data_IF_551382224767
#
_entry.id   IF_551382224767
#
_cell.length_a   1.000
_cell.length_b   1.000
_cell.length_c   1.000
_cell.angle_alpha   90.00
_cell.angle_beta   90.00
_cell.angle_gamma   90.00
#
_symmetry.space_group_name_H-M   'P 1'
#
loop_
_entity.id
_entity.type
_entity.pdbx_description
1 polymer ?
#
# COMPACT_ATOMS: atom_id res chain seq x y z
N UNK A 1 34.80 10.53 -21.90
CA UNK A 1 33.23 9.41 -23.05
C UNK A 1 31.75 9.68 -22.95
N UNK A 2 30.78 9.98 -23.07
CA UNK A 2 29.66 10.26 -22.74
C UNK A 2 28.86 9.18 -22.43
N UNK A 3 28.94 7.98 -23.41
CA UNK A 3 28.34 6.71 -23.14
C UNK A 3 29.08 5.81 -23.88
N UNK A 4 28.75 4.84 -23.18
CA UNK A 4 29.41 2.95 -24.03
C UNK A 4 28.60 2.53 -25.12
N UNK A 5 29.62 1.81 -26.05
CA UNK A 5 28.97 1.70 -26.89
C UNK A 5 28.15 0.07 -26.92
N UNK A 6 26.71 -0.39 -27.02
CA UNK A 6 26.02 -1.48 -26.65
C UNK A 6 25.49 -2.07 -27.90
N UNK A 7 26.14 -2.53 -28.62
CA UNK A 7 25.52 -3.60 -30.01
C UNK A 7 24.45 -4.44 -30.01
N UNK A 8 23.48 -4.16 -30.55
CA UNK A 8 22.94 -5.66 -31.04
C UNK A 8 23.95 -6.59 -31.35
N UNK A 9 23.35 -8.52 -31.56
CA UNK A 9 24.50 -9.57 -31.70
C UNK A 9 24.44 -9.12 -33.69
N UNK A 10 23.74 -8.22 -34.60
CA UNK A 10 24.35 -8.24 -35.74
C UNK A 10 25.02 -6.97 -36.11
N UNK A 11 25.07 -6.12 -34.72
CA UNK A 11 25.80 -4.69 -35.12
C UNK A 11 26.86 -4.59 -35.04
N UNK A 12 27.55 -4.07 -35.84
CA UNK A 12 29.30 -3.79 -35.58
C UNK A 12 29.81 -3.07 -34.69
N UNK A 13 30.90 -3.20 -33.71
CA UNK A 13 31.23 -2.25 -32.83
C UNK A 13 31.84 -1.08 -33.80
N UNK A 14 31.26 0.47 -32.49
CA UNK A 14 31.62 1.21 -33.13
C UNK A 14 32.39 2.37 -32.66
N UNK A 15 33.69 3.12 -32.80
CA UNK A 15 34.07 3.88 -31.68
C UNK A 15 33.93 5.05 -31.73
N UNK A 16 33.43 6.41 -32.91
CA UNK A 16 32.31 7.17 -33.23
C UNK A 16 31.35 7.39 -32.94
N UNK A 17 30.62 7.30 -32.14
CA UNK A 17 28.83 6.92 -31.82
C UNK A 17 27.86 7.57 -32.89
N UNK A 18 27.12 7.08 -33.76
CA UNK A 18 26.01 8.17 -34.01
C UNK A 18 25.07 8.06 -32.64
N UNK A 19 23.93 9.32 -32.98
CA UNK A 19 23.28 9.40 -32.48
C UNK A 19 22.28 8.90 -31.98
N UNK A 20 21.92 7.81 -32.77
CA UNK A 20 20.56 6.19 -32.91
C UNK A 20 21.78 5.20 -31.96
N UNK A 21 22.84 5.60 -32.07
CA UNK A 21 23.41 4.69 -31.01
C UNK A 21 23.88 5.31 -30.04
N UNK A 22 24.09 6.19 -29.46
CA UNK A 22 24.33 7.14 -27.88
C UNK A 22 22.86 6.46 -27.57
N UNK A 23 21.25 6.70 -27.96
CA UNK A 23 20.52 6.36 -27.64
C UNK A 23 20.06 4.59 -27.20
N UNK A 24 20.63 3.94 -27.90
CA UNK A 24 20.95 2.51 -27.90
C UNK A 24 21.41 2.31 -26.36
N UNK A 25 22.22 3.01 -26.02
CA UNK A 25 23.08 2.35 -25.11
C UNK A 25 22.45 3.48 -24.03
N UNK A 26 21.28 4.27 -23.65
CA UNK A 26 21.16 5.29 -22.55
C UNK A 26 20.39 4.11 -21.78
N UNK A 27 19.80 3.07 -22.38
CA UNK A 27 19.04 2.28 -21.32
C UNK A 27 20.05 1.60 -20.11
N UNK A 28 21.28 1.01 -20.17
CA UNK A 28 22.37 0.45 -19.29
C UNK A 28 22.37 2.34 -18.61
N UNK A 29 22.77 3.50 -19.02
CA UNK A 29 23.15 4.74 -18.24
C UNK A 29 21.60 4.73 -17.31
N UNK A 30 20.87 4.96 -17.63
CA UNK A 30 19.25 4.93 -16.56
C UNK A 30 19.15 3.56 -15.83
N UNK A 31 19.69 2.52 -15.99
CA UNK A 31 19.53 1.37 -14.97
C UNK A 31 20.69 1.60 -13.88
N UNK A 32 21.66 2.01 -13.94
CA UNK A 32 22.71 2.19 -13.17
C UNK A 32 22.73 3.74 -12.23
N UNK A 33 21.81 4.61 -13.22
CA UNK A 33 21.09 5.77 -12.36
C UNK A 33 20.21 5.82 -11.38
N UNK A 34 19.04 4.44 -11.82
CA UNK A 34 17.83 4.32 -10.97
C UNK A 34 16.48 4.81 -11.38
N UNK A 35 15.81 5.08 -10.51
CA UNK A 35 14.73 6.07 -10.52
C UNK A 35 14.52 6.59 -9.47
N UNK A 36 14.37 8.11 -9.49
CA UNK A 36 14.04 8.71 -8.29
C UNK A 36 12.81 8.86 -7.86
N UNK A 37 11.79 7.96 -8.83
CA UNK A 37 10.89 7.87 -7.87
C UNK A 37 10.26 7.28 -7.04
N UNK A 38 9.98 7.10 -6.02
CA UNK A 38 9.20 6.55 -5.18
C UNK A 38 8.59 4.62 -5.96
N UNK A 39 8.31 4.07 -4.94
CA UNK A 39 7.62 3.01 -5.38
C UNK A 39 6.10 2.97 -5.48
N UNK A 40 5.40 2.75 -6.15
CA UNK A 40 3.83 3.23 -6.53
C UNK A 40 3.32 2.37 -5.26
N UNK A 41 2.16 3.16 -5.17
CA UNK A 41 1.41 2.86 -3.72
C UNK A 41 0.45 1.44 -3.93
N UNK A 42 0.82 0.36 -3.31
CA UNK A 42 -0.26 -0.95 -3.66
C UNK A 42 -1.24 -1.15 -3.91
N UNK A 43 -1.43 -1.38 -4.93
CA UNK A 43 -2.87 -1.64 -5.90
C UNK A 43 -3.76 -2.31 -4.90
N UNK A 44 -4.86 -2.62 -4.54
CA UNK A 44 -5.73 -3.66 -3.91
C UNK A 44 -6.83 -3.39 -2.85
N UNK A 45 -7.00 -3.87 -2.12
CA UNK A 45 -7.71 -4.59 -0.68
C UNK A 45 -6.63 -3.65 0.05
N UNK A 46 -7.35 -3.14 1.47
CA UNK A 46 -6.57 -2.63 2.40
C UNK A 46 -5.83 -3.84 3.27
N UNK A 47 -4.82 -3.74 3.94
CA UNK A 47 -4.10 -5.15 4.39
C UNK A 47 -5.09 -5.99 5.63
N UNK A 48 -5.98 -4.97 6.22
CA UNK A 48 -6.78 -5.64 6.45
C UNK A 48 -6.23 -5.45 7.88
N UNK A 49 -6.91 -6.35 9.03
CA UNK A 49 -6.72 -6.39 10.29
C UNK A 49 -5.49 -7.03 10.76
N UNK A 50 -4.06 -6.16 11.55
CA UNK A 50 -2.89 -6.88 11.75
C UNK A 50 -3.08 -7.90 12.72
N UNK A 51 -2.72 -9.23 11.90
CA UNK A 51 -2.40 -10.74 12.94
C UNK A 51 -1.77 -10.63 14.32
N UNK A 52 -2.38 -10.61 15.41
CA UNK A 52 -2.22 -10.93 16.93
C UNK A 52 -2.45 -9.08 17.62
N UNK A 53 -3.19 -8.31 16.60
CA UNK A 53 -3.86 -7.51 17.10
C UNK A 53 -5.02 -7.96 17.82
N UNK A 54 -5.51 -7.45 18.88
CA UNK A 54 -6.60 -7.69 19.44
C UNK A 54 -8.14 -6.15 19.11
N UNK A 55 -8.80 -7.18 18.85
CA UNK A 55 -9.63 -5.81 18.75
C UNK A 55 -10.82 -5.11 19.38
N UNK A 56 -10.62 -4.24 19.87
CA UNK A 56 -11.37 -3.79 21.05
C UNK A 56 -12.84 -3.53 20.46
N UNK A 57 -13.78 -3.98 21.75
CA UNK A 57 -15.05 -3.88 21.64
C UNK A 57 -15.58 -2.48 22.09
N UNK A 58 -17.01 -2.22 20.68
CA UNK A 58 -17.05 -1.11 20.88
C UNK A 58 -17.71 -1.13 22.29
N UNK A 59 -17.93 0.13 22.69
CA UNK A 59 -18.38 0.62 23.50
C UNK A 59 -19.95 0.76 23.75
N UNK A 60 -20.63 -0.12 24.48
CA UNK A 60 -21.65 0.03 24.97
C UNK A 60 -22.54 0.40 25.83
N UNK A 61 -22.93 1.84 25.44
CA UNK A 61 -23.96 2.78 26.45
C UNK A 61 -25.37 1.99 26.85
N UNK A 62 -25.77 2.13 28.13
CA UNK A 62 -27.12 1.68 28.29
C UNK A 62 -28.20 2.40 27.30
N UNK A 63 -29.05 1.88 26.82
CA UNK A 63 -30.46 2.67 26.79
C UNK A 63 -30.87 3.23 27.58
N UNK A 64 -31.41 4.42 27.31
CA UNK A 64 -31.98 5.67 27.90
C UNK A 64 -33.47 5.21 27.37
N UNK A 65 -34.34 4.88 28.45
CA UNK A 65 -35.87 4.95 27.98
C UNK A 65 -36.43 6.21 28.67
N UNK A 66 -37.46 6.70 27.46
CA UNK A 66 -37.84 8.21 28.24
C UNK A 66 -39.22 7.83 28.93
N UNK A 67 -39.64 6.45 29.31
CA UNK A 67 -40.80 5.85 30.08
C UNK A 67 -40.35 5.81 31.17
N UNK A 68 -41.48 6.05 32.30
CA UNK A 68 -41.41 5.94 33.85
C UNK A 68 -41.93 3.86 34.00
N UNK A 69 -41.33 3.49 34.26
CA UNK A 69 -41.53 1.87 34.84
C UNK A 69 -42.04 1.98 35.64
N UNK A 70 -43.56 1.47 35.69
CA UNK A 70 -44.32 0.59 36.15
C UNK A 70 -44.12 0.45 37.48
N UNK A 71 -44.30 0.37 38.10
CA UNK A 71 -43.98 0.19 40.42
C UNK A 71 -44.00 -1.47 40.13
N UNK A 72 -43.30 -2.05 40.57
CA UNK A 72 -43.36 -3.72 40.43
C UNK A 72 -43.89 -4.11 41.58
N UNK A 73 -45.37 -5.05 41.37
CA UNK A 73 -45.92 -5.24 42.46
C UNK A 73 -45.65 -6.21 43.47
N UNK A 74 -45.76 -5.62 44.82
CA UNK A 74 -44.74 -6.48 45.86
C UNK A 74 -45.78 -7.80 45.69
N UNK A 75 -45.09 -8.86 46.03
CA UNK A 75 -45.94 -10.11 46.24
C UNK A 75 -46.16 -10.08 47.49
N UNK A 76 -47.19 -10.62 48.55
CA UNK A 76 -47.35 -10.78 49.74
C UNK A 76 -46.16 -11.78 50.37
N UNK A 77 -45.64 -11.23 51.31
CA UNK A 77 -44.67 -12.29 52.71
C UNK A 77 -46.09 -13.62 52.97
N UNK A 78 -45.31 -14.45 52.14
CA UNK A 78 -46.24 -16.16 53.13
C UNK A 78 -46.29 -15.60 54.44
N UNK A 79 -47.61 -15.78 55.25
CA UNK A 79 -47.20 -16.33 56.67
C UNK A 79 -46.19 -18.06 57.13
#
# INVERSE_FOLDING_TARGET
DVAADNPLPWQKKQTNLSPGRVAQSMGGVFAAIGTPAETPKPRGKSPGWPTGRIRLRRIRYPTVKKTTPRPKKEQPKSA
#
